data_IF_958500569016
#
_entry.id   IF_958500569016
#
_cell.length_a   1.000
_cell.length_b   1.000
_cell.length_c   1.000
_cell.angle_alpha   90.00
_cell.angle_beta   90.00
_cell.angle_gamma   90.00
#
_symmetry.space_group_name_H-M   'P 1'
#
loop_
_entity.id
_entity.type
_entity.pdbx_description
1 polymer ?
#
# COMPACT_ATOMS: atom_id res chain seq x y z
N UNK A 1 4.37 -8.43 -3.60
CA UNK A 1 2.98 -7.86 -3.25
C UNK A 1 2.11 -9.06 -4.25
N UNK A 2 1.07 -9.84 -3.80
CA UNK A 2 0.39 -10.76 -4.87
C UNK A 2 -0.64 -10.51 -5.67
N UNK A 3 -1.13 -9.24 -5.76
CA UNK A 3 -2.04 -8.59 -6.18
C UNK A 3 -1.15 -7.73 -7.62
N UNK A 4 0.57 -7.80 -7.80
CA UNK A 4 1.15 -7.08 -8.49
C UNK A 4 1.30 -7.98 -9.43
N UNK A 5 1.87 -9.65 -8.61
CA UNK A 5 2.19 -10.71 -9.49
C UNK A 5 1.60 -11.34 -9.84
N UNK A 6 0.41 -11.83 -9.33
CA UNK A 6 -0.26 -12.53 -9.62
C UNK A 6 -2.04 -12.23 -9.99
N UNK A 7 -2.15 -11.03 -10.60
CA UNK A 7 -3.41 -10.23 -10.59
C UNK A 7 -4.27 -10.99 -11.36
N UNK A 8 -4.19 -12.18 -11.58
CA UNK A 8 -5.33 -13.55 -12.18
C UNK A 8 -5.87 -13.91 -10.82
N UNK A 9 -5.42 -14.05 -9.85
CA UNK A 9 -6.12 -14.79 -8.28
C UNK A 9 -6.29 -13.51 -7.09
N UNK A 10 -5.40 -12.62 -7.31
CA UNK A 10 -5.78 -11.64 -6.47
C UNK A 10 -5.70 -10.54 -7.04
N UNK A 11 -6.64 -9.74 -7.15
CA UNK A 11 -7.41 -8.21 -7.96
C UNK A 11 -7.55 -7.35 -6.96
N UNK A 12 -7.07 -7.41 -5.75
CA UNK A 12 -7.49 -6.56 -4.31
C UNK A 12 -6.51 -7.04 -3.20
N UNK A 13 -6.05 -5.81 -2.54
CA UNK A 13 -4.83 -6.11 -1.30
C UNK A 13 -5.03 -4.77 -0.63
N UNK A 14 -4.79 -5.03 0.85
CA UNK A 14 -5.15 -4.31 1.85
C UNK A 14 -3.71 -4.40 2.59
N UNK A 15 -2.95 -3.44 2.36
CA UNK A 15 -1.80 -2.45 2.73
C UNK A 15 -1.95 -1.69 4.03
N UNK A 16 -1.78 -2.37 5.25
CA UNK A 16 -2.03 -1.80 6.39
C UNK A 16 -0.53 -1.63 7.29
N UNK A 17 -0.18 -0.29 7.15
CA UNK A 17 1.12 0.30 7.69
C UNK A 17 2.34 -0.15 7.35
N UNK A 18 2.20 -0.82 5.80
CA UNK A 18 2.87 -1.72 5.13
C UNK A 18 4.58 -0.84 4.80
N UNK A 19 5.71 -1.48 5.09
CA UNK A 19 6.80 -1.40 4.67
C UNK A 19 7.36 -1.43 3.48
N UNK A 20 7.25 -1.27 2.35
CA UNK A 20 7.49 -1.36 1.26
C UNK A 20 9.34 -1.02 0.76
N UNK A 21 9.64 -1.01 1.69
CA UNK A 21 10.77 -1.54 1.36
C UNK A 21 11.60 -1.00 2.89
N UNK A 22 12.81 -1.94 2.95
CA UNK A 22 13.73 -2.05 4.32
C UNK A 22 13.85 -0.47 4.82
N UNK A 23 14.05 -0.84 5.91
CA UNK A 23 14.51 0.61 6.84
C UNK A 23 15.96 0.72 6.74
N UNK A 24 16.62 -0.67 6.25
CA UNK A 24 18.17 -1.08 6.67
C UNK A 24 18.99 -0.61 5.86
N UNK A 25 19.85 0.21 5.49
CA UNK A 25 20.50 0.65 3.83
C UNK A 25 20.78 -0.78 3.42
N UNK A 26 20.70 -1.27 1.96
CA UNK A 26 20.66 -1.97 0.84
C UNK A 26 19.75 -3.01 1.02
N UNK A 27 18.63 -3.02 1.90
CA UNK A 27 17.82 -4.40 2.22
C UNK A 27 17.00 -4.17 0.86
N UNK A 28 15.92 -4.90 0.95
CA UNK A 28 14.75 -4.90 0.02
C UNK A 28 13.86 -3.91 -0.09
N UNK A 29 13.57 -3.80 -1.53
CA UNK A 29 12.98 -2.12 -2.02
C UNK A 29 11.84 -2.81 -2.79
N UNK A 30 10.74 -3.15 -2.50
CA UNK A 30 9.26 -3.56 -3.45
C UNK A 30 9.24 -2.35 -4.18
N UNK A 31 9.31 -1.18 -4.16
CA UNK A 31 9.09 0.02 -4.85
C UNK A 31 9.73 -0.35 -5.99
N UNK A 32 11.13 -0.98 -6.35
CA UNK A 32 12.15 -0.91 -7.13
C UNK A 32 11.23 -2.25 -8.15
N UNK A 33 10.54 -2.58 -7.25
CA UNK A 33 10.06 -3.95 -8.44
C UNK A 33 8.82 -3.58 -9.32
N UNK A 34 8.25 -2.49 -8.59
CA UNK A 34 6.91 -1.92 -9.75
C UNK A 34 7.45 -1.42 -10.42
N UNK A 35 8.44 -0.55 -10.25
CA UNK A 35 8.94 0.49 -10.88
C UNK A 35 9.64 0.27 -12.13
N UNK A 36 10.14 -1.34 -12.22
CA UNK A 36 11.23 -2.16 -13.21
C UNK A 36 9.77 -2.97 -13.79
N UNK A 37 8.65 -3.29 -13.15
CA UNK A 37 7.79 -4.44 -14.21
C UNK A 37 7.09 -3.69 -14.51
N UNK A 38 6.03 -4.15 -16.09
CA UNK A 38 5.38 -3.92 -16.40
C UNK A 38 3.86 -3.50 -15.49
N UNK A 39 2.77 -2.53 -15.88
CA UNK A 39 1.78 -2.76 -15.57
C UNK A 39 0.95 -4.31 -15.47
N UNK A 40 0.14 -4.56 -14.72
CA UNK A 40 -0.76 -5.40 -14.77
C UNK A 40 -2.11 -5.92 -15.81
N UNK A 41 -1.97 -6.22 -16.88
CA UNK A 41 -2.98 -6.36 -17.63
C UNK A 41 -4.80 -6.55 -16.61
N UNK A 42 -4.08 -6.92 -16.45
CA UNK A 42 -5.84 -7.65 -14.88
C UNK A 42 -5.87 -6.41 -14.15
N UNK A 43 -7.24 -5.84 -14.04
CA UNK A 43 -7.10 -4.44 -13.18
C UNK A 43 -6.72 -5.15 -11.45
N UNK A 44 -6.50 -4.30 -10.64
CA UNK A 44 -6.22 -4.47 -9.56
C UNK A 44 -6.58 -3.16 -8.46
N UNK A 45 -6.95 -3.24 -7.67
CA UNK A 45 -7.21 -1.96 -6.42
C UNK A 45 -6.32 -2.69 -5.35
N UNK A 46 -6.02 -1.59 -5.18
CA UNK A 46 -5.23 -0.97 -3.72
C UNK A 46 -5.23 -0.54 -2.55
N UNK A 47 -5.77 -0.90 -1.28
CA UNK A 47 -5.97 -0.18 -0.15
C UNK A 47 -4.28 0.25 0.51
N UNK A 48 -3.69 1.33 0.77
CA UNK A 48 -2.87 1.59 1.47
C UNK A 48 -3.27 2.43 2.99
N UNK A 49 -2.66 2.41 4.01
CA UNK A 49 -2.84 2.75 4.90
C UNK A 49 -2.05 2.86 6.06
N UNK A 50 -1.43 3.89 6.67
CA UNK A 50 -0.59 3.97 7.92
C UNK A 50 -1.09 5.25 8.65
N UNK A 51 -0.36 4.95 10.57
CA UNK A 51 -0.19 5.63 11.30
C UNK A 51 0.51 7.05 10.72
N UNK A 52 0.72 7.59 11.69
CA UNK A 52 2.39 9.03 11.86
C UNK A 52 2.81 8.98 13.00
N UNK A 53 2.72 7.73 13.86
CA UNK A 53 3.81 8.31 15.05
C UNK A 53 4.50 6.29 15.09
N UNK A 54 5.41 7.08 16.06
CA UNK A 54 6.60 5.68 15.59
C UNK A 54 7.08 5.33 14.48
N UNK A 55 7.02 3.95 14.57
CA UNK A 55 7.64 3.13 12.82
C UNK A 55 6.78 3.63 12.25
N UNK A 56 5.31 3.71 11.92
CA UNK A 56 4.84 4.74 10.98
C UNK A 56 5.09 5.34 10.48
N UNK A 57 5.85 6.20 11.03
CA UNK A 57 6.56 7.85 10.39
C UNK A 57 7.72 7.28 9.75
N UNK A 58 8.70 6.20 10.43
CA UNK A 58 9.69 5.89 9.42
C UNK A 58 8.99 5.10 8.08
N UNK A 59 8.13 4.88 7.79
CA UNK A 59 7.40 3.96 7.00
C UNK A 59 7.11 4.84 5.95
N UNK A 60 6.71 6.09 6.02
CA UNK A 60 6.11 6.80 5.35
C UNK A 60 6.97 7.31 4.03
N UNK A 61 7.79 7.26 3.60
CA UNK A 61 8.78 7.56 2.73
C UNK A 61 9.14 6.56 1.81
N UNK A 62 8.92 5.26 2.57
CA UNK A 62 8.27 4.24 1.47
C UNK A 62 7.12 4.02 0.64
N UNK A 63 6.32 4.80 1.60
CA UNK A 63 4.84 4.66 1.17
C UNK A 63 4.68 5.73 0.04
N UNK A 64 5.37 6.78 0.14
CA UNK A 64 5.33 7.67 -0.71
C UNK A 64 6.08 7.60 -1.98
N UNK A 65 6.90 6.68 -1.61
CA UNK A 65 7.69 6.33 -3.26
C UNK A 65 6.63 5.30 -4.12
N UNK A 66 6.37 4.53 -3.08
CA UNK A 66 5.09 3.07 -3.98
C UNK A 66 3.76 4.41 -4.44
N UNK A 67 3.31 5.17 -3.84
CA UNK A 67 2.62 5.58 -4.72
C UNK A 67 3.02 6.50 -5.53
N UNK A 68 4.05 7.38 -5.62
CA UNK A 68 4.55 7.92 -6.78
C UNK A 68 4.75 6.75 -7.72
N UNK A 69 5.07 5.81 -7.68
CA UNK A 69 5.64 4.50 -8.97
C UNK A 69 4.41 4.04 -9.28
N UNK A 70 2.99 3.97 -8.35
CA UNK A 70 1.90 3.37 -9.14
C UNK A 70 0.84 4.55 -9.94
N UNK A 71 1.57 6.21 -9.90
CA UNK A 71 1.05 7.22 -10.23
C UNK A 71 1.61 6.92 -11.68
N UNK A 72 2.67 6.93 -11.43
CA UNK A 72 3.88 6.66 -13.30
C UNK A 72 3.40 5.67 -13.88
N UNK A 73 2.86 4.19 -13.11
CA UNK A 73 2.25 3.27 -14.00
C UNK A 73 0.94 3.49 -14.31
N UNK A 74 0.30 5.22 -14.32
CA UNK A 74 -1.00 4.85 -14.52
C UNK A 74 -2.29 4.77 -13.79
N UNK A 75 -1.90 4.51 -12.37
CA UNK A 75 -2.99 4.24 -11.48
C UNK A 75 -3.31 5.20 -10.95
N UNK A 76 -4.57 5.58 -10.96
CA UNK A 76 -5.16 6.81 -10.13
C UNK A 76 -5.95 6.85 -8.85
N UNK A 77 -5.49 7.47 -7.77
CA UNK A 77 -5.95 7.82 -6.73
C UNK A 77 -7.72 7.77 -6.40
N UNK A 78 -8.41 7.40 -5.40
CA UNK A 78 -9.76 6.65 -5.65
C UNK A 78 -10.06 5.66 -6.57
N UNK A 79 -9.60 5.48 -7.55
CA UNK A 79 -10.43 4.05 -8.71
C UNK A 79 -9.71 3.72 -8.70
N UNK A 80 -8.11 3.29 -8.63
CA UNK A 80 -7.36 2.27 -8.50
C UNK A 80 -6.32 1.80 -7.11
N UNK A 81 -6.43 2.83 -6.56
CA UNK A 81 -5.86 3.07 -5.09
C UNK A 81 -6.36 3.91 -4.26
N UNK A 82 -6.58 3.80 -3.43
CA UNK A 82 -6.66 4.62 -2.31
C UNK A 82 -5.58 5.12 -1.16
N UNK A 83 -5.37 5.79 -0.55
CA UNK A 83 -4.40 6.26 0.88
C UNK A 83 -4.97 6.19 1.66
N UNK A 84 -5.21 6.22 3.17
CA UNK A 84 -5.09 6.81 4.14
C UNK A 84 -4.37 6.91 5.33
N UNK A 85 -3.76 7.87 6.06
CA UNK A 85 -3.58 8.15 7.16
C UNK A 85 -3.72 8.40 8.06
N UNK A 86 -3.58 8.11 9.44
CA UNK A 86 -4.32 8.15 10.15
C UNK A 86 -3.72 8.94 11.48
N UNK A 87 -3.83 10.39 11.67
CA UNK A 87 -2.67 11.01 12.32
C UNK A 87 -2.14 11.19 13.86
N UNK A 88 -3.39 10.21 14.16
CA UNK A 88 -3.04 9.73 15.99
C UNK A 88 -2.75 8.10 15.77
N UNK A 89 -2.46 7.22 14.78
CA UNK A 89 -2.26 6.07 14.82
C UNK A 89 -0.74 5.36 14.93
N UNK A 90 -0.25 4.44 15.47
CA UNK A 90 0.89 3.76 15.90
C UNK A 90 1.02 2.88 14.60
N UNK A 91 2.32 2.09 14.52
CA UNK A 91 2.64 0.36 14.22
C UNK A 91 1.83 -0.47 15.67
N UNK A 92 0.08 -0.58 15.66
CA UNK A 92 0.55 -1.34 16.38
C UNK A 92 -1.28 -2.69 15.94
N UNK A 93 -1.19 -3.48 16.36
CA UNK A 93 -2.62 -4.33 16.17
C UNK A 93 -3.82 -3.44 16.07
N UNK A 94 -4.08 -2.94 17.89
CA UNK A 94 -4.91 -2.36 17.81
C UNK A 94 -5.36 -1.20 16.99
N UNK A 95 -4.01 0.06 16.71
CA UNK A 95 -4.55 0.53 15.62
C UNK A 95 -5.31 -0.16 13.89
N UNK A 96 -4.41 -0.91 13.74
CA UNK A 96 -4.75 -1.52 12.24
C UNK A 96 -6.52 -2.14 12.84
N UNK A 97 -6.67 -2.39 14.10
CA UNK A 97 -7.82 -3.44 14.17
C UNK A 97 -8.78 -2.07 13.95
N UNK A 98 -8.63 -1.06 14.41
CA UNK A 98 -9.81 0.40 14.35
C UNK A 98 -9.73 0.05 12.96
N UNK A 99 -9.16 -0.29 12.23
CA UNK A 99 -9.02 0.96 10.68
C UNK A 99 -9.45 -0.09 9.75
N UNK A 100 -9.17 -1.90 10.19
CA UNK A 100 -9.41 -2.79 9.29
C UNK A 100 -10.85 -2.68 8.64
N UNK A 101 -11.83 -2.47 9.61
CA UNK A 101 -13.28 -2.70 8.89
C UNK A 101 -13.81 -1.54 7.89
N UNK A 102 -12.98 0.12 7.83
CA UNK A 102 -13.19 0.38 6.60
C UNK A 102 -12.08 0.18 5.67
N UNK A 103 -11.36 -0.71 6.22
CA UNK A 103 -10.35 -0.95 4.87
C UNK A 103 -10.99 -2.28 3.74
N UNK A 104 -11.46 -3.34 4.58
CA UNK A 104 -12.13 -3.93 4.17
C UNK A 104 -13.60 -3.82 3.50
N UNK A 105 -14.67 -2.43 3.71
CA UNK A 105 -15.61 -2.36 3.64
C UNK A 105 -15.05 -1.37 1.97
N UNK A 106 -14.03 -0.80 1.86
CA UNK A 106 -13.32 -0.22 0.68
C UNK A 106 -13.11 -1.15 -0.52
N UNK A 107 -12.60 -2.10 -0.23
CA UNK A 107 -12.05 -2.90 -1.11
C UNK A 107 -13.10 -3.92 -1.43
N UNK A 108 -14.15 -4.36 -0.20
CA UNK A 108 -15.74 -4.96 -0.92
C UNK A 108 -16.10 -3.90 -1.72
N UNK A 109 -16.23 -3.25 -2.27
CA UNK A 109 -16.90 -1.61 -3.08
C UNK A 109 -16.88 -1.91 -4.23
N UNK A 110 -15.34 -2.18 -4.88
CA UNK A 110 -14.48 -2.35 -5.65
C UNK A 110 -15.31 -3.04 -6.76
#
# INVERSE_FOLDING_TARGET
>A
MLAWEHPNIFSKAICMSPAFRSLSPGGWDYTLTVQRSSRPTNPIFLYIDNGTLGLDSQLQPGIDEMISALKDKGYKEGKDFVFVRDPTAKHSEADWAKRFPNALMTVLRR
#
